data_IF_097001218484
#
_entry.id   IF_097001218484
#
_cell.length_a   1.000
_cell.length_b   1.000
_cell.length_c   1.000
_cell.angle_alpha   90.00
_cell.angle_beta   90.00
_cell.angle_gamma   90.00
#
_symmetry.space_group_name_H-M   'P 1'
#
loop_
_entity.id
_entity.type
_entity.pdbx_description
1 polymer ?
#
# COMPACT_ATOMS: atom_id res chain seq x y z
N UNK A 1 14.71 18.80 10.60
CA UNK A 1 14.55 18.23 9.19
C UNK A 1 13.75 18.58 8.17
N UNK A 2 14.07 19.08 7.16
CA UNK A 2 13.64 19.81 6.32
C UNK A 2 12.50 19.12 5.28
N UNK A 3 11.50 19.77 4.88
CA UNK A 3 10.27 19.32 4.39
C UNK A 3 10.38 18.67 2.99
N UNK A 4 11.72 19.30 2.47
CA UNK A 4 11.99 18.45 1.34
C UNK A 4 12.69 17.21 1.28
N UNK A 5 13.37 17.33 2.60
CA UNK A 5 13.75 15.85 2.58
C UNK A 5 12.68 14.68 2.83
N UNK A 6 11.54 15.18 3.48
CA UNK A 6 10.32 14.24 3.70
C UNK A 6 9.80 14.13 2.28
N UNK A 7 9.66 15.07 1.35
CA UNK A 7 9.17 15.14 -0.06
C UNK A 7 9.71 13.99 -0.76
N UNK A 8 11.24 14.18 -0.79
CA UNK A 8 12.23 13.15 -1.08
C UNK A 8 12.01 11.69 -0.68
N UNK A 9 11.54 11.51 0.46
CA UNK A 9 11.49 10.09 1.20
C UNK A 9 10.23 9.74 0.29
N UNK A 10 9.51 10.41 0.69
CA UNK A 10 8.14 10.03 0.27
C UNK A 10 7.85 9.58 -1.21
N UNK A 11 8.42 10.66 -1.97
CA UNK A 11 8.93 10.09 -3.76
C UNK A 11 9.94 9.33 -3.97
N UNK A 12 10.39 8.72 -2.82
CA UNK A 12 11.87 7.64 -2.61
C UNK A 12 11.10 6.46 -2.10
N UNK A 13 9.73 6.09 -2.05
CA UNK A 13 9.27 4.39 -1.52
C UNK A 13 8.41 4.42 -3.37
N UNK A 14 7.94 5.33 -3.92
CA UNK A 14 7.22 5.50 -5.24
C UNK A 14 8.40 5.75 -6.35
N UNK A 15 9.24 5.59 -6.62
CA UNK A 15 10.81 5.65 -7.59
C UNK A 15 11.09 4.64 -8.18
N UNK A 16 10.91 3.51 -7.38
CA UNK A 16 10.96 2.03 -8.06
C UNK A 16 9.55 2.04 -8.99
N UNK A 17 8.40 2.43 -8.38
CA UNK A 17 7.11 3.13 -9.02
C UNK A 17 6.95 4.48 -9.87
N UNK A 18 7.89 4.85 -10.96
CA UNK A 18 7.83 5.25 -11.88
C UNK A 18 6.76 5.50 -12.60
N UNK A 19 5.42 5.94 -12.32
CA UNK A 19 3.89 5.90 -12.31
C UNK A 19 4.20 6.76 -13.25
N UNK A 20 4.97 7.11 -14.10
CA UNK A 20 4.41 7.96 -15.71
C UNK A 20 3.91 7.10 -16.54
N UNK A 21 4.08 5.41 -16.42
CA UNK A 21 3.07 4.97 -17.05
C UNK A 21 1.32 5.08 -16.32
N UNK A 22 0.77 5.26 -17.34
CA UNK A 22 -0.60 5.18 -17.23
C UNK A 22 -1.37 3.70 -17.33
N UNK A 23 -0.65 2.85 -17.25
CA UNK A 23 -1.10 1.46 -18.08
C UNK A 23 -1.15 0.61 -16.74
N UNK A 24 -2.09 0.24 -16.67
CA UNK A 24 -2.41 -0.87 -15.68
C UNK A 24 -1.79 -1.76 -15.09
N UNK A 25 -1.22 -2.52 -16.43
CA UNK A 25 0.35 -4.02 -16.49
C UNK A 25 1.20 -3.28 -15.62
N UNK A 26 1.17 -2.07 -15.41
CA UNK A 26 2.45 -1.76 -14.40
C UNK A 26 2.55 -2.63 -13.16
N UNK A 27 0.76 -2.53 -12.62
CA UNK A 27 1.00 -3.43 -11.59
C UNK A 27 0.90 -5.20 -11.00
N UNK A 28 0.44 -5.36 -12.52
CA UNK A 28 0.13 -6.98 -12.66
C UNK A 28 1.77 -7.73 -13.36
N UNK A 29 2.26 -8.46 -13.06
CA UNK A 29 3.15 -9.50 -14.03
C UNK A 29 2.35 -10.23 -15.34
N UNK A 30 2.98 -9.19 -16.29
CA UNK A 30 3.03 -10.01 -17.28
C UNK A 30 3.33 -11.02 -18.09
N UNK A 31 4.25 -11.36 -16.96
CA UNK A 31 5.13 -12.56 -17.18
C UNK A 31 5.37 -13.61 -15.82
N UNK A 32 5.51 -14.91 -15.90
CA UNK A 32 6.04 -15.71 -15.19
C UNK A 32 6.99 -15.03 -14.22
N UNK A 33 7.13 -14.80 -13.25
CA UNK A 33 8.00 -14.29 -12.26
C UNK A 33 9.13 -15.48 -12.15
N UNK A 34 10.58 -15.06 -12.22
CA UNK A 34 11.26 -15.74 -12.32
C UNK A 34 12.61 -16.45 -10.90
N UNK A 35 12.35 -15.51 -10.22
CA UNK A 35 13.06 -15.52 -8.96
C UNK A 35 12.53 -15.10 -7.89
N UNK A 36 13.04 -14.76 -6.60
CA UNK A 36 12.60 -14.56 -5.16
C UNK A 36 12.42 -13.03 -5.31
N UNK A 37 13.53 -12.20 -6.13
CA UNK A 37 13.58 -10.65 -6.28
C UNK A 37 12.27 -10.13 -6.68
N UNK A 38 12.06 -10.51 -8.18
CA UNK A 38 10.74 -10.71 -8.76
C UNK A 38 9.62 -10.57 -8.08
N UNK A 39 9.40 -11.79 -7.35
CA UNK A 39 8.24 -12.21 -6.81
C UNK A 39 8.46 -11.07 -5.30
N UNK A 40 9.35 -10.84 -4.38
CA UNK A 40 9.21 -9.83 -3.64
C UNK A 40 8.64 -8.42 -4.03
N UNK A 41 9.01 -7.88 -5.18
CA UNK A 41 8.87 -6.74 -5.72
C UNK A 41 7.87 -6.78 -6.18
N UNK A 42 7.09 -7.57 -6.95
CA UNK A 42 5.77 -8.00 -7.22
C UNK A 42 4.66 -7.91 -5.68
N UNK A 43 4.86 -8.88 -4.81
CA UNK A 43 4.68 -8.77 -3.70
C UNK A 43 3.97 -7.36 -3.05
N UNK A 44 5.23 -6.46 -2.88
CA UNK A 44 4.90 -5.01 -2.14
C UNK A 44 4.37 -4.28 -3.21
N UNK A 45 4.53 -4.39 -4.66
CA UNK A 45 3.40 -3.76 -5.16
C UNK A 45 1.82 -4.13 -4.93
N UNK A 46 1.68 -5.20 -4.74
CA UNK A 46 0.10 -5.64 -4.44
C UNK A 46 -0.24 -5.72 -2.95
N UNK A 47 0.54 -5.56 -2.28
CA UNK A 47 0.34 -5.16 -0.61
C UNK A 47 0.20 -3.78 -0.75
N UNK A 48 0.84 -2.73 -1.52
CA UNK A 48 0.45 -1.48 -1.62
C UNK A 48 -0.69 -0.73 -2.38
N UNK A 49 -1.46 -1.71 -3.22
CA UNK A 49 -2.35 -1.75 -3.84
C UNK A 49 -3.32 -2.02 -3.12
N UNK A 50 -3.48 -3.33 -2.75
CA UNK A 50 -4.95 -3.51 -1.90
C UNK A 50 -4.71 -2.61 -0.35
N UNK A 51 -4.24 -2.26 0.51
CA UNK A 51 -3.76 -0.89 1.09
C UNK A 51 -4.73 0.17 1.03
N UNK A 52 -3.88 1.15 -0.42
CA UNK A 52 -4.59 2.18 -0.82
C UNK A 52 -6.07 2.12 -1.54
N UNK A 53 -6.39 0.86 -2.19
CA UNK A 53 -8.10 0.47 -2.18
C UNK A 53 -8.83 0.51 -1.09
N UNK A 54 -8.23 -0.55 -0.24
CA UNK A 54 -8.98 -0.28 1.47
C UNK A 54 -9.15 1.29 1.90
N UNK A 55 -8.06 1.84 2.30
CA UNK A 55 -8.19 3.17 2.74
C UNK A 55 -9.19 4.16 1.48
N UNK A 56 -9.02 3.64 0.48
CA UNK A 56 -10.23 4.89 -0.77
C UNK A 56 -11.50 4.46 -0.24
N UNK A 57 -11.92 2.82 -0.55
CA UNK A 57 -12.81 2.03 -0.28
C UNK A 57 -14.15 2.34 0.85
N UNK A 58 -12.96 2.91 2.04
CA UNK A 58 -13.21 2.97 3.47
C UNK A 58 -13.08 4.91 4.01
N UNK A 59 -12.91 5.55 2.93
CA UNK A 59 -13.53 7.38 2.84
C UNK A 59 -11.99 7.41 4.12
N UNK A 60 -10.58 6.58 4.34
CA UNK A 60 -9.46 7.40 4.99
C UNK A 60 -9.03 8.65 5.00
N UNK A 61 -8.83 8.36 3.47
CA UNK A 61 -8.36 9.81 2.73
C UNK A 61 -9.31 10.29 1.72
N UNK A 62 -9.74 11.52 1.46
CA UNK A 62 -10.55 11.92 0.28
C UNK A 62 -10.07 11.47 -1.07
N UNK A 63 -11.04 11.35 -1.66
CA UNK A 63 -10.65 11.19 -3.53
C UNK A 63 -9.88 11.44 -4.01
N UNK A 64 -9.56 13.02 -3.96
CA UNK A 64 -8.53 14.10 -4.21
C UNK A 64 -6.89 12.95 -4.02
N UNK A 65 -6.86 12.89 -3.19
CA UNK A 65 -5.62 12.24 -2.40
C UNK A 65 -5.25 11.01 -3.49
N UNK A 66 -6.18 10.25 -4.11
CA UNK A 66 -5.84 9.16 -4.91
C UNK A 66 -5.30 9.31 -6.25
N UNK A 67 -4.61 8.92 -6.96
CA UNK A 67 -4.39 8.35 -8.61
C UNK A 67 -5.20 6.83 -9.05
N UNK A 68 -6.18 7.18 -10.07
CA UNK A 68 -7.10 6.28 -10.09
C UNK A 68 -6.35 5.62 -11.56
N UNK A 69 -6.23 4.27 -11.50
CA UNK A 69 -5.43 3.33 -13.02
C UNK A 69 -6.58 2.31 -13.76
N UNK A 70 -7.14 2.85 -14.13
CA UNK A 70 -8.25 1.90 -14.92
C UNK A 70 -7.74 0.88 -15.40
N UNK A 71 -9.02 -0.26 -15.66
CA UNK A 71 -8.51 -1.49 -16.49
C UNK A 71 -10.20 -1.97 -16.66
N UNK A 72 -10.19 -2.79 -17.53
CA UNK A 72 -11.40 -3.02 -18.05
C UNK A 72 -12.01 -3.81 -16.98
N UNK A 73 -11.50 -4.55 -16.40
CA UNK A 73 -12.16 -5.45 -15.17
C UNK A 73 -12.10 -4.90 -13.77
N UNK A 74 -11.20 -3.87 -13.71
CA UNK A 74 -11.20 -2.68 -12.02
C UNK A 74 -10.54 -1.77 -12.41
N UNK A 75 -10.45 -0.72 -11.31
CA UNK A 75 -9.76 0.43 -10.79
C UNK A 75 -8.59 -0.04 -9.64
N UNK A 76 -7.57 0.51 -10.18
CA UNK A 76 -6.58 0.33 -9.22
C UNK A 76 -6.41 1.81 -8.50
N UNK A 77 -6.38 2.19 -7.10
CA UNK A 77 -6.14 3.74 -6.25
C UNK A 77 -4.97 3.30 -5.71
N UNK A 78 -4.04 4.77 -6.15
CA UNK A 78 -2.74 4.52 -5.61
C UNK A 78 -2.54 5.84 -4.52
N UNK A 79 -2.61 6.03 -3.14
CA UNK A 79 -3.02 7.03 -2.82
C UNK A 79 -1.20 8.11 -2.88
N UNK A 80 -1.16 9.59 -3.10
CA UNK A 80 -0.59 10.30 -3.86
C UNK A 80 -0.10 11.35 -3.03
N UNK A 81 0.61 11.50 -2.56
CA UNK A 81 1.42 12.03 -1.25
C UNK A 81 1.38 13.66 -1.72
N UNK A 82 1.75 14.09 -2.76
CA UNK A 82 1.42 15.02 -3.42
C UNK A 82 0.44 15.90 -3.56
N UNK A 83 -0.79 15.23 -3.62
CA UNK A 83 -2.10 15.56 -3.43
C UNK A 83 -3.13 15.86 -2.54
N UNK A 84 -2.49 14.89 -0.96
CA UNK A 84 -2.75 15.26 0.17
C UNK A 84 -2.71 16.38 0.70
N UNK A 85 -3.78 17.31 0.77
CA UNK A 85 -4.11 18.30 1.38
C UNK A 85 -4.27 18.98 2.98
N UNK A 86 -4.17 19.63 4.03
CA UNK A 86 -4.30 19.71 4.71
C UNK A 86 -2.95 18.49 5.94
N UNK A 87 -2.98 19.56 6.90
CA UNK A 87 -1.73 19.04 8.34
C UNK A 87 -2.20 17.33 8.40
N UNK A 88 -3.37 17.48 8.86
CA UNK A 88 -3.43 16.18 9.73
C UNK A 88 -3.59 14.74 8.66
N UNK A 89 -3.76 15.05 7.23
CA UNK A 89 -3.99 14.41 6.24
C UNK A 89 -2.77 14.05 5.93
N UNK A 90 -1.75 14.64 5.79
CA UNK A 90 -0.35 14.66 5.32
C UNK A 90 0.38 13.64 6.23
N UNK A 91 0.19 14.24 7.37
CA UNK A 91 0.61 13.35 8.57
C UNK A 91 -0.21 11.58 8.39
N UNK A 92 -0.96 11.45 8.21
CA UNK A 92 -1.37 10.24 8.37
C UNK A 92 -0.99 9.22 6.84
N UNK A 93 -1.10 10.45 6.10
CA UNK A 93 -0.26 9.44 4.64
C UNK A 93 1.07 9.01 5.10
N UNK A 94 2.01 10.11 5.25
CA UNK A 94 3.53 9.97 6.06
C UNK A 94 3.54 8.74 6.73
N UNK A 95 2.41 8.23 7.63
CA UNK A 95 2.55 7.39 8.37
C UNK A 95 2.22 5.87 8.02
N UNK A 96 1.20 5.83 6.92
CA UNK A 96 0.56 4.84 6.14
C UNK A 96 2.20 4.19 4.91
N UNK A 97 3.20 5.32 4.54
CA UNK A 97 3.60 5.34 3.79
C UNK A 97 4.81 4.72 4.56
N UNK A 98 5.78 5.25 5.64
CA UNK A 98 6.66 4.78 6.28
C UNK A 98 6.13 3.50 6.75
N UNK A 99 5.21 3.25 7.37
CA UNK A 99 4.89 1.43 8.02
C UNK A 99 5.29 0.77 6.65
N UNK A 100 4.77 0.86 5.37
CA UNK A 100 4.69 -0.02 4.07
C UNK A 100 6.64 -0.30 3.49
N UNK A 101 7.29 1.32 4.15
CA UNK A 101 8.32 0.97 3.97
C UNK A 101 9.32 -0.32 4.66
N UNK A 102 8.74 -0.22 6.02
CA UNK A 102 9.35 -1.21 7.33
C UNK A 102 8.73 -2.04 6.64
N UNK A 103 7.55 -2.39 6.21
CA UNK A 103 7.43 -4.10 5.90
C UNK A 103 8.18 -4.49 4.50
N UNK A 104 8.64 -3.84 3.74
CA UNK A 104 9.07 -3.69 2.25
C UNK A 104 10.93 -4.51 2.97
N UNK A 105 11.57 -3.56 3.90
CA UNK A 105 12.34 -4.61 4.13
C UNK A 105 12.07 -5.58 5.09
N UNK A 106 10.66 -5.83 5.72
CA UNK A 106 10.58 -7.12 6.43
C UNK A 106 10.47 -8.24 5.14
N UNK A 107 9.72 -8.00 4.11
CA UNK A 107 9.92 -8.67 3.16
C UNK A 107 10.89 -9.33 2.48
N UNK A 108 11.57 -8.09 2.47
CA UNK A 108 13.36 -8.64 1.57
C UNK A 108 13.92 -9.17 2.66
N UNK A 109 14.11 -9.49 4.01
CA UNK A 109 14.37 -9.72 4.84
C UNK A 109 13.57 -11.57 5.48
N UNK A 110 12.71 -11.58 4.37
CA UNK A 110 11.71 -13.04 5.02
C UNK A 110 11.27 -12.78 6.20
N UNK A 111 11.23 -11.93 6.70
CA UNK A 111 10.75 -11.67 8.46
C UNK A 111 9.54 -11.27 8.57
N UNK A 112 8.96 -10.40 7.39
CA UNK A 112 7.75 -10.46 7.59
C UNK A 112 6.65 -11.53 7.37
N UNK A 113 5.50 -11.82 8.69
CA UNK A 113 4.94 -12.92 8.39
C UNK A 113 3.32 -12.82 8.27
N UNK A 114 3.18 -11.50 8.63
CA UNK A 114 1.64 -10.87 8.71
C UNK A 114 1.74 -9.20 8.61
N UNK A 115 1.08 -8.41 8.05
CA UNK A 115 0.85 -7.30 8.29
C UNK A 115 -1.02 -7.39 8.57
N UNK A 116 -0.97 -6.40 9.65
CA UNK A 116 -2.46 -6.04 9.84
C UNK A 116 -3.24 -4.94 9.41
N UNK A 117 -3.79 -4.46 8.64
CA UNK A 117 -4.65 -3.13 8.60
C UNK A 117 -5.64 -2.77 9.74
N UNK A 118 -5.83 -1.79 10.92
CA UNK A 118 -6.74 -1.93 11.51
C UNK A 118 -7.47 -0.47 11.25
N UNK A 119 -8.64 -0.32 10.81
CA UNK A 119 -9.17 0.79 10.44
C UNK A 119 -10.40 1.19 11.89
N UNK A 120 -10.42 2.12 12.66
CA UNK A 120 -10.60 2.65 13.70
C UNK A 120 -11.78 4.03 13.21
N UNK A 121 -12.95 3.98 13.31
CA UNK A 121 -14.05 4.88 13.37
C UNK A 121 -14.39 5.00 14.83
N UNK A 122 -13.76 6.02 15.37
CA UNK A 122 -14.45 6.33 16.47
C UNK A 122 -15.70 6.96 16.57
N UNK A 123 -17.17 6.69 16.90
CA UNK A 123 -18.45 6.96 16.92
C UNK A 123 -18.45 8.33 17.54
N UNK A 124 -19.75 8.75 17.51
CA UNK A 124 -20.08 10.04 18.03
C UNK A 124 -21.21 9.67 18.77
N UNK A 125 -20.26 9.55 20.30
CA UNK A 125 -21.03 9.29 21.52
C UNK A 125 -20.32 7.64 21.92
N UNK A 126 -20.70 7.15 23.07
CA UNK A 126 -20.10 5.82 24.12
C UNK A 126 -20.30 4.96 23.17
N UNK A 127 -21.44 4.50 22.79
CA UNK A 127 -21.25 3.28 21.77
C UNK A 127 -20.85 2.99 20.58
N UNK A 128 -19.91 1.85 20.87
CA UNK A 128 -19.28 1.34 19.67
C UNK A 128 -17.94 1.98 18.70
N UNK A 129 -16.50 2.16 18.86
CA UNK A 129 -15.84 1.72 18.71
C UNK A 129 -15.95 0.42 17.16
N UNK A 130 -15.83 1.22 15.51
CA UNK A 130 -16.00 -0.07 14.80
C UNK A 130 -14.67 0.35 14.63
N UNK A 131 -14.06 -1.67 14.88
CA UNK A 131 -12.80 -1.99 14.20
C UNK A 131 -12.98 -2.89 13.26
N UNK A 132 -12.36 -2.28 11.91
CA UNK A 132 -12.24 -3.38 10.71
C UNK A 132 -10.85 -3.95 11.05
N UNK A 133 -10.80 -5.05 10.85
CA UNK A 133 -9.32 -5.47 10.68
C UNK A 133 -8.88 -6.37 9.41
N UNK A 134 -8.34 -5.77 8.63
CA UNK A 134 -7.72 -6.47 7.12
C UNK A 134 -6.09 -7.43 7.14
N UNK A 135 -6.30 -8.96 7.03
CA UNK A 135 -4.75 -9.48 7.73
C UNK A 135 -4.21 -9.85 6.57
N UNK A 136 -3.11 -9.24 5.89
CA UNK A 136 -2.28 -10.14 5.22
C UNK A 136 -1.37 -11.51 5.90
N UNK A 137 -1.34 -12.36 5.34
CA UNK A 137 0.04 -13.35 5.76
C UNK A 137 0.75 -13.80 4.35
N UNK A 138 2.26 -13.78 4.66
CA UNK A 138 2.84 -14.20 3.73
C UNK A 138 3.81 -15.61 4.16
N UNK A 139 3.35 -16.71 2.97
CA UNK A 139 4.75 -17.42 3.59
C UNK A 139 5.69 -17.39 1.96
N UNK A 140 7.02 -18.27 2.49
CA UNK A 140 8.29 -17.88 1.85
C UNK A 140 8.33 -19.19 2.00
N UNK A 141 7.67 -19.18 0.30
CA UNK A 141 8.62 -20.97 0.16
C UNK A 141 10.39 -20.84 -0.63
N UNK A 142 10.27 -22.17 -0.67
CA UNK A 142 11.87 -22.75 -1.23
C UNK A 142 11.92 -22.51 -2.67
N UNK A 143 10.88 -22.26 -2.97
CA UNK A 143 10.70 -22.02 -5.25
C UNK A 143 10.39 -20.50 -5.03
N UNK A 144 10.34 -19.70 -6.33
CA UNK A 144 10.19 -17.98 -6.06
C UNK A 144 8.36 -17.91 -5.62
N UNK A 145 8.31 -17.90 -4.81
CA UNK A 145 6.85 -17.86 -4.47
C UNK A 145 6.57 -17.39 -2.92
N UNK A 146 6.26 -16.20 -2.88
CA UNK A 146 5.50 -15.62 -1.77
C UNK A 146 4.10 -15.63 -1.76
N UNK A 147 3.47 -16.60 -1.01
CA UNK A 147 2.14 -16.56 -1.26
C UNK A 147 1.31 -15.34 -0.07
N UNK A 148 0.42 -14.18 -0.59
CA UNK A 148 -0.40 -13.96 0.29
C UNK A 148 -1.89 -13.85 0.36
N UNK A 149 -2.22 -13.82 1.45
CA UNK A 149 -3.45 -14.33 1.52
C UNK A 149 -4.30 -13.36 2.69
N UNK A 150 -5.59 -12.80 2.33
CA UNK A 150 -6.36 -11.88 2.63
C UNK A 150 -7.87 -12.34 3.37
N UNK A 151 -7.39 -11.86 4.82
CA UNK A 151 -8.78 -12.22 5.88
C UNK A 151 -9.32 -10.98 6.41
N UNK A 152 -10.86 -10.60 5.74
CA UNK A 152 -11.13 -9.23 6.23
C UNK A 152 -12.99 -9.48 6.40
#
# INVERSE_FOLDING_TARGET
>A
MSEEYLNSQLLRLFPTFNFRSTAFEFFLPTRALKNTVESAFFLKKLVTVAVCNLLKLRGVFPDQCFVTYHNVDFDVHVLDANRVIGNGNKRQAKYVVRRLNGLFDAIDRKYAKELRLRLMSRGIGESEDRIETFTFHFEYGTRPLIKMTING
#
